data_IF_247952235151
#
_entry.id   IF_247952235151
#
_cell.length_a   1.000
_cell.length_b   1.000
_cell.length_c   1.000
_cell.angle_alpha   90.00
_cell.angle_beta   90.00
_cell.angle_gamma   90.00
#
_symmetry.space_group_name_H-M   'P 1'
#
loop_
_entity.id
_entity.type
_entity.pdbx_description
1 polymer ?
#
# COMPACT_ATOMS: atom_id res chain seq x y z
N UNK A 1 18.25 0.06 17.46
CA UNK A 1 18.30 0.36 16.39
C UNK A 1 16.97 1.49 15.60
N UNK A 2 16.91 2.94 15.37
CA UNK A 2 15.77 3.74 15.12
C UNK A 2 15.45 3.18 13.90
N UNK A 3 13.65 3.05 13.69
CA UNK A 3 13.36 2.80 12.44
C UNK A 3 12.24 4.11 12.20
N UNK A 4 12.23 4.60 11.12
CA UNK A 4 11.30 5.44 10.92
C UNK A 4 9.86 4.85 10.63
N UNK A 5 9.02 5.10 11.09
CA UNK A 5 7.48 4.39 11.09
C UNK A 5 6.33 5.38 10.83
N UNK A 6 5.74 5.19 9.82
CA UNK A 6 4.39 6.16 9.41
C UNK A 6 3.39 4.93 9.18
N UNK A 7 2.26 5.52 10.14
CA UNK A 7 0.91 5.31 9.89
C UNK A 7 -0.27 5.66 9.04
N UNK A 8 -0.88 5.15 8.59
CA UNK A 8 -2.20 5.59 7.47
C UNK A 8 -1.76 6.55 6.08
N UNK A 9 -0.68 5.69 5.62
CA UNK A 9 0.00 6.18 4.28
C UNK A 9 -0.52 5.26 3.03
N UNK A 10 -1.42 4.17 3.03
CA UNK A 10 -1.35 2.81 2.41
C UNK A 10 -1.55 3.02 0.99
N UNK A 11 -3.08 3.96 0.98
CA UNK A 11 -3.67 3.95 -0.28
C UNK A 11 -2.94 5.04 -1.35
N UNK A 12 -1.89 5.88 -0.85
CA UNK A 12 -0.82 6.91 -1.75
C UNK A 12 0.05 5.88 -2.11
N UNK A 13 0.50 5.58 -1.40
CA UNK A 13 2.48 4.36 -1.15
C UNK A 13 1.99 3.24 -2.32
N UNK A 14 0.57 2.76 -2.73
CA UNK A 14 0.63 1.99 -3.88
C UNK A 14 0.54 2.57 -5.35
N UNK A 15 -0.27 3.61 -5.50
CA UNK A 15 -0.57 4.46 -6.83
C UNK A 15 0.62 4.65 -7.01
N UNK A 16 1.81 5.54 -6.22
CA UNK A 16 2.87 6.36 -6.20
C UNK A 16 3.84 5.14 -6.75
N UNK A 17 4.05 4.45 -6.39
CA UNK A 17 4.98 2.94 -6.57
C UNK A 17 4.58 2.40 -7.92
N UNK A 18 3.40 2.12 -8.06
CA UNK A 18 3.01 1.72 -9.54
C UNK A 18 3.26 2.97 -11.05
N UNK A 19 2.84 4.06 -10.91
CA UNK A 19 3.34 5.42 -11.48
C UNK A 19 4.06 6.47 -10.72
N UNK A 20 5.13 6.10 -10.85
CA UNK A 20 6.35 7.16 -10.60
C UNK A 20 5.89 8.52 -11.06
N UNK A 21 6.55 9.53 -10.27
CA UNK A 21 5.98 10.55 -10.56
C UNK A 21 4.47 11.06 -10.47
N UNK A 22 3.49 10.49 -10.28
CA UNK A 22 2.08 10.91 -9.76
C UNK A 22 1.99 11.58 -8.72
N UNK A 23 2.44 10.97 -7.53
CA UNK A 23 2.53 11.08 -6.40
C UNK A 23 3.97 11.08 -5.65
N UNK A 24 4.44 12.75 -6.31
CA UNK A 24 5.58 12.94 -5.88
C UNK A 24 6.18 13.12 -4.23
N UNK A 25 5.06 13.94 -3.72
CA UNK A 25 4.88 14.45 -2.48
C UNK A 25 5.07 13.07 -1.71
N UNK A 26 4.03 12.45 -1.67
CA UNK A 26 4.15 11.16 -1.38
C UNK A 26 5.50 9.78 -1.00
N UNK A 27 5.03 9.83 -2.56
CA UNK A 27 6.89 9.47 -2.50
C UNK A 27 7.97 9.27 -1.69
N UNK A 28 8.46 11.06 -1.82
CA UNK A 28 9.52 11.69 -1.21
C UNK A 28 9.39 11.54 0.44
N UNK A 29 7.89 11.76 0.82
CA UNK A 29 7.70 11.73 2.42
C UNK A 29 7.76 9.94 2.66
N UNK A 30 7.23 8.99 2.02
CA UNK A 30 7.71 7.47 1.99
C UNK A 30 8.87 7.20 2.40
N UNK A 31 9.72 7.91 1.32
CA UNK A 31 11.61 7.76 1.12
C UNK A 31 12.30 7.41 2.33
N UNK A 32 11.57 8.39 3.42
CA UNK A 32 12.24 8.74 4.94
C UNK A 32 11.95 7.68 6.00
N UNK A 33 11.38 6.52 5.54
CA UNK A 33 10.84 5.56 6.30
C UNK A 33 10.90 4.48 5.92
N UNK A 34 11.50 3.63 7.02
CA UNK A 34 12.21 2.01 6.80
C UNK A 34 10.97 0.98 6.55
N UNK A 35 9.72 1.46 7.25
CA UNK A 35 8.54 0.56 7.52
C UNK A 35 7.52 1.47 7.53
N UNK A 36 6.04 1.13 6.61
CA UNK A 36 5.42 1.73 6.34
C UNK A 36 3.80 0.74 6.71
N UNK A 37 2.93 1.34 7.53
CA UNK A 37 2.10 0.73 7.89
C UNK A 37 0.16 1.36 7.42
N UNK A 38 -0.37 0.36 7.51
CA UNK A 38 -1.96 0.68 7.39
C UNK A 38 -2.47 0.16 6.29
N UNK A 39 -3.64 0.82 5.70
CA UNK A 39 -4.36 -0.05 4.47
C UNK A 39 -3.48 -0.26 3.26
N UNK A 40 -2.63 -0.89 3.10
CA UNK A 40 -1.77 -1.34 1.76
C UNK A 40 -2.97 -2.29 1.30
N UNK A 41 -3.03 -1.94 -0.07
CA UNK A 41 -3.63 -2.74 -1.02
C UNK A 41 -2.78 -4.06 -1.44
N UNK A 42 -3.59 -5.28 -1.38
CA UNK A 42 -3.08 -6.54 -1.81
C UNK A 42 -3.70 -6.84 -2.97
N UNK A 43 -2.89 -8.48 -3.44
CA UNK A 43 -3.66 -9.01 -4.57
C UNK A 43 -4.75 -8.87 -5.02
N UNK A 44 -5.74 -8.93 -3.87
CA UNK A 44 -7.22 -8.89 -4.03
C UNK A 44 -7.67 -7.27 -4.80
N UNK A 45 -6.47 -5.95 -4.22
CA UNK A 45 -6.89 -4.78 -4.88
C UNK A 45 -6.40 -4.56 -6.12
N UNK A 46 -5.45 -5.60 -6.19
CA UNK A 46 -4.84 -5.14 -7.85
C UNK A 46 -5.22 -5.18 -9.32
N UNK A 47 -7.05 -5.66 -9.73
CA UNK A 47 -7.30 -5.47 -10.50
C UNK A 47 -8.15 -4.02 -10.43
N UNK A 48 -8.26 -3.68 -9.40
CA UNK A 48 -8.97 -2.27 -8.87
C UNK A 48 -8.11 -1.17 -9.34
N UNK A 49 -7.35 -0.62 -8.73
CA UNK A 49 -5.59 -0.39 -8.76
C UNK A 49 -5.77 -0.25 -10.06
N UNK A 50 -5.31 -1.29 -11.07
CA UNK A 50 -5.06 -1.33 -12.01
C UNK A 50 -5.67 -0.18 -12.84
N UNK A 51 -7.09 -0.86 -13.42
CA UNK A 51 -7.90 0.01 -13.71
C UNK A 51 -8.01 1.66 -13.48
N UNK A 52 -8.23 2.05 -12.56
CA UNK A 52 -7.99 3.55 -11.84
C UNK A 52 -6.71 4.13 -12.55
N UNK A 53 -5.50 3.47 -12.39
CA UNK A 53 -4.32 3.89 -13.25
C UNK A 53 -4.62 4.25 -14.42
N UNK A 54 -5.34 3.05 -15.35
CA UNK A 54 -5.30 3.13 -16.59
C UNK A 54 -6.61 3.72 -17.26
N UNK A 55 -7.16 4.78 -16.46
CA UNK A 55 -7.82 5.90 -16.16
C UNK A 55 -9.53 5.31 -16.43
N UNK A 56 -9.79 4.40 -16.53
CA UNK A 56 -11.22 3.41 -16.35
C UNK A 56 -11.90 4.13 -15.64
N UNK A 57 -11.44 5.21 -14.34
CA UNK A 57 -12.72 5.46 -13.45
C UNK A 57 -12.56 7.05 -13.46
N UNK A 58 -11.96 7.91 -14.74
CA UNK A 58 -11.25 9.02 -14.55
C UNK A 58 -10.12 9.26 -14.75
N UNK A 59 -9.67 10.42 -14.74
CA UNK A 59 -7.99 10.67 -14.52
C UNK A 59 -7.52 10.21 -13.65
N UNK A 60 -6.69 9.62 -12.97
CA UNK A 60 -6.14 8.96 -11.91
C UNK A 60 -5.36 10.37 -10.81
N UNK A 61 -5.42 10.86 -10.06
CA UNK A 61 -5.59 11.80 -9.16
C UNK A 61 -6.59 13.33 -8.89
N UNK A 62 -7.61 12.73 -10.01
CA UNK A 62 -8.75 13.72 -9.79
C UNK A 62 -9.62 13.06 -9.00
N UNK A 63 -10.09 14.01 -7.98
CA UNK A 63 -10.90 14.03 -6.56
C UNK A 63 -11.97 12.56 -6.97
N UNK A 64 -12.65 12.46 -7.99
CA UNK A 64 -14.04 11.69 -8.49
C UNK A 64 -13.36 10.39 -8.91
N UNK A 65 -11.74 10.23 -9.58
CA UNK A 65 -11.77 8.93 -9.93
C UNK A 65 -11.43 8.58 -8.27
N UNK A 66 -10.01 9.53 -7.56
CA UNK A 66 -9.89 8.66 -6.50
C UNK A 66 -10.69 8.44 -5.18
N UNK A 67 -11.98 9.09 -5.46
CA UNK A 67 -13.45 8.63 -4.43
C UNK A 67 -13.71 7.66 -4.61
N UNK A 68 -13.90 7.30 -6.21
CA UNK A 68 -14.47 5.94 -6.86
C UNK A 68 -13.78 5.09 -6.44
N UNK A 69 -12.33 5.09 -6.70
CA UNK A 69 -11.28 3.89 -6.71
C UNK A 69 -11.31 3.65 -5.26
N UNK A 70 -11.62 4.51 -3.99
CA UNK A 70 -11.85 4.27 -2.67
C UNK A 70 -12.97 3.45 -2.25
N UNK A 71 -13.64 4.14 -2.92
CA UNK A 71 -15.61 3.36 -2.81
C UNK A 71 -15.49 1.08 -3.23
N UNK A 72 -14.52 1.17 -4.29
CA UNK A 72 -14.76 -0.04 -4.82
C UNK A 72 -13.61 -0.65 -3.79
N UNK A 73 -12.61 -0.33 -3.14
CA UNK A 73 -11.77 -1.09 -2.18
C UNK A 73 -12.57 -1.10 -1.03
N UNK A 74 -13.22 -0.44 -0.38
CA UNK A 74 -13.71 0.15 0.77
C UNK A 74 -15.60 -1.18 1.07
N UNK A 75 -15.64 -1.76 2.14
CA UNK A 75 -15.24 -1.68 3.47
C UNK A 75 -13.71 -3.05 3.40
N UNK A 76 -13.93 -4.46 3.05
CA UNK A 76 -13.09 -5.41 3.16
C UNK A 76 -11.81 -5.98 2.17
N UNK A 77 -11.79 -4.95 0.87
CA UNK A 77 -10.50 -5.28 0.21
C UNK A 77 -9.16 -4.51 0.52
N UNK A 78 -8.88 -3.62 1.92
CA UNK A 78 -7.83 -3.04 2.36
C UNK A 78 -7.54 -3.95 3.56
N UNK A 79 -6.25 -4.47 3.97
CA UNK A 79 -6.15 -5.13 5.32
C UNK A 79 -5.26 -4.53 5.63
N UNK A 80 -4.87 -4.13 6.91
CA UNK A 80 -3.58 -3.20 7.88
C UNK A 80 -2.55 -4.58 7.52
N UNK A 81 -1.38 -3.53 6.95
CA UNK A 81 -0.11 -4.41 6.27
C UNK A 81 0.90 -3.25 6.91
N UNK A 82 2.36 -4.37 6.78
CA UNK A 82 3.45 -3.90 7.14
C UNK A 82 4.48 -3.76 5.52
N UNK A 83 4.79 -2.84 5.14
CA UNK A 83 5.60 -3.15 4.24
C UNK A 83 6.73 -2.46 4.83
N UNK A 84 8.10 -3.42 4.47
CA UNK A 84 9.77 -3.22 5.18
C UNK A 84 10.64 -2.93 4.05
N UNK A 85 10.50 -1.79 4.10
CA UNK A 85 11.34 -1.29 2.58
C UNK A 85 13.20 -1.46 2.68
N UNK A 86 13.40 -1.54 4.06
CA UNK A 86 14.78 -1.83 4.05
C UNK A 86 15.23 -3.29 4.80
N UNK A 87 16.73 -3.49 4.02
CA UNK A 87 17.16 -4.97 4.90
C UNK A 87 17.31 -5.09 6.07
N UNK A 88 17.25 -3.69 6.77
CA UNK A 88 17.65 -3.46 8.01
C UNK A 88 16.59 -3.74 8.76
N UNK A 89 15.43 -3.09 8.26
CA UNK A 89 14.43 -3.26 8.92
C UNK A 89 13.93 -5.01 8.62
N UNK A 90 13.45 -5.63 7.79
CA UNK A 90 13.79 -7.00 7.66
C UNK A 90 14.34 -8.11 8.34
N UNK A 91 15.85 -7.45 8.93
CA UNK A 91 16.79 -8.04 9.58
C UNK A 91 16.00 -7.91 11.10
N UNK A 92 15.74 -6.91 11.81
CA UNK A 92 14.74 -6.90 13.18
C UNK A 92 13.57 -7.92 13.09
N UNK A 93 13.09 -8.48 11.85
CA UNK A 93 11.81 -9.98 11.93
C UNK A 93 12.38 -11.07 12.48
N UNK A 94 11.48 -11.36 13.75
CA UNK A 94 12.05 -12.41 14.58
C UNK A 94 11.01 -13.63 14.13
N UNK A 95 11.56 -14.75 13.67
CA UNK A 95 10.18 -15.90 13.64
C UNK A 95 10.12 -16.48 15.03
N UNK A 96 8.20 -16.39 14.67
CA UNK A 96 7.63 -16.82 16.03
C UNK A 96 7.14 -18.39 16.01
N UNK A 97 6.56 -18.43 15.53
CA UNK A 97 5.71 -19.72 14.78
C UNK A 97 5.38 -19.64 13.24
N UNK A 98 5.38 -21.23 12.69
CA UNK A 98 4.28 -21.30 11.77
C UNK A 98 3.52 -22.39 11.86
N UNK A 99 2.49 -22.31 11.19
CA UNK A 99 1.16 -23.00 11.11
C UNK A 99 0.50 -23.68 9.91
N UNK A 100 0.47 -25.14 9.79
CA UNK A 100 0.46 -25.45 8.60
C UNK A 100 -1.37 -25.65 8.53
N UNK A 101 -1.99 -25.07 7.87
CA UNK A 101 -3.03 -24.90 7.11
C UNK A 101 -3.86 -25.84 6.24
N UNK A 102 -5.03 -26.98 6.92
CA UNK A 102 -4.86 -27.56 5.81
C UNK A 102 -6.59 -26.85 5.29
N UNK A 103 -6.68 -26.32 4.03
CA UNK A 103 -7.81 -26.39 3.19
C UNK A 103 -8.53 -27.25 3.35
N UNK A 104 -10.03 -27.33 3.83
CA UNK A 104 -10.84 -28.57 3.72
C UNK A 104 -11.70 -28.17 1.96
#
# INVERSE_FOLDING_TARGET
>A
MLFNYIKGAGRHCIAAHRKKKMFIEVEREMARYDIIAGKIADDATNATLTAYLAGAFGTAGDKEADDFCIRQLLPNKLKDQYCFKTEAAIKCLKFVKGEKIWLK
#
